data_IF_109405951314
#
_entry.id   IF_109405951314
#
_cell.length_a   1.000
_cell.length_b   1.000
_cell.length_c   1.000
_cell.angle_alpha   90.00
_cell.angle_beta   90.00
_cell.angle_gamma   90.00
#
_symmetry.space_group_name_H-M   'P 1'
#
loop_
_entity.id
_entity.type
_entity.pdbx_description
1 polymer ?
#
# COMPACT_ATOMS: atom_id res chain seq x y z
N UNK A 1 5.70 -2.62 6.73
CA UNK A 1 5.67 -2.68 8.14
C UNK A 1 7.38 -3.18 8.88
N UNK A 2 7.67 -2.96 9.88
CA UNK A 2 9.43 -3.15 10.12
C UNK A 2 8.94 -4.72 11.13
N UNK A 3 10.12 -5.23 10.72
CA UNK A 3 9.89 -6.30 11.15
C UNK A 3 9.79 -6.61 12.60
N UNK A 4 10.53 -5.80 13.41
CA UNK A 4 10.36 -4.99 14.71
C UNK A 4 8.84 -4.87 14.99
N UNK A 5 8.26 -4.79 14.73
CA UNK A 5 6.52 -4.03 14.93
C UNK A 5 5.73 -4.87 14.09
N UNK A 6 6.15 -5.69 13.35
CA UNK A 6 5.30 -7.01 12.96
C UNK A 6 4.09 -7.77 13.51
N UNK A 7 4.54 -8.11 15.07
CA UNK A 7 3.13 -8.76 15.41
C UNK A 7 2.61 -7.53 16.32
N UNK A 8 2.42 -6.71 16.52
CA UNK A 8 1.62 -6.00 16.91
C UNK A 8 1.07 -5.24 15.67
N UNK A 9 1.82 -5.01 14.75
CA UNK A 9 0.78 -4.48 13.02
C UNK A 9 -0.05 -5.91 12.79
N UNK A 10 0.31 -7.11 12.59
CA UNK A 10 -0.60 -7.81 11.81
C UNK A 10 -1.74 -8.42 13.47
N UNK A 11 -1.62 -7.62 14.77
CA UNK A 11 -2.69 -8.04 15.45
C UNK A 11 -3.51 -7.28 15.26
N UNK A 12 -2.92 -5.08 14.66
CA UNK A 12 -4.09 -4.60 14.50
C UNK A 12 -5.05 -4.71 13.17
N UNK A 13 -4.09 -5.44 12.13
CA UNK A 13 -4.68 -5.47 10.84
C UNK A 13 -5.79 -7.13 10.71
N UNK A 14 -5.33 -7.72 11.94
CA UNK A 14 -6.47 -8.79 12.21
C UNK A 14 -7.95 -8.36 12.47
N UNK A 15 -7.67 -7.34 13.58
CA UNK A 15 -9.65 -7.07 13.91
C UNK A 15 -10.33 -6.25 13.23
N UNK A 16 -9.82 -5.93 12.02
CA UNK A 16 -10.83 -5.03 11.24
C UNK A 16 -11.27 -6.02 9.77
N UNK A 17 -10.52 -6.55 9.17
CA UNK A 17 -11.25 -7.74 7.98
C UNK A 17 -10.07 -8.77 7.76
N UNK A 18 -10.75 -9.81 8.21
CA UNK A 18 -10.57 -11.47 7.91
C UNK A 18 -9.69 -11.59 6.66
N UNK A 19 -8.25 -11.58 6.77
CA UNK A 19 -7.59 -12.41 6.48
C UNK A 19 -6.19 -12.26 7.14
N UNK A 20 -6.02 -12.70 8.54
CA UNK A 20 -4.74 -12.70 9.19
C UNK A 20 -4.00 -14.06 9.00
N UNK A 21 -2.56 -13.58 8.78
CA UNK A 21 -1.87 -14.48 8.47
C UNK A 21 -1.83 -15.92 9.98
N UNK A 22 -1.52 -17.00 9.41
CA UNK A 22 -1.94 -18.41 10.46
C UNK A 22 -0.31 -18.27 10.96
N UNK A 23 -0.94 -18.42 12.46
CA UNK A 23 -0.08 -18.30 13.89
C UNK A 23 1.37 -18.61 13.37
N UNK A 24 1.53 -20.30 12.73
CA UNK A 24 2.33 -20.56 11.91
C UNK A 24 3.70 -19.89 11.07
N UNK A 25 2.57 -19.08 10.02
CA UNK A 25 3.35 -18.12 9.33
C UNK A 25 4.00 -16.89 10.15
N UNK A 26 2.78 -16.49 10.40
CA UNK A 26 3.76 -15.35 11.80
C UNK A 26 4.76 -15.74 12.42
N UNK A 27 4.92 -16.93 12.92
CA UNK A 27 5.87 -17.56 13.81
C UNK A 27 7.80 -17.09 12.91
N UNK A 28 7.48 -17.98 11.61
CA UNK A 28 8.30 -18.37 10.41
C UNK A 28 8.55 -16.81 10.28
N UNK A 29 7.64 -15.94 9.66
CA UNK A 29 8.27 -14.41 9.53
C UNK A 29 8.81 -13.98 10.06
N UNK A 30 8.72 -13.73 11.83
CA UNK A 30 9.07 -13.50 12.86
C UNK A 30 10.50 -14.39 13.43
N UNK A 31 10.59 -15.35 12.88
CA UNK A 31 12.50 -15.93 12.80
C UNK A 31 13.20 -15.26 11.28
N UNK A 32 12.83 -15.82 9.78
CA UNK A 32 13.09 -15.59 8.97
C UNK A 32 13.44 -14.11 8.58
N UNK A 33 12.76 -12.42 8.86
CA UNK A 33 12.89 -11.71 8.39
C UNK A 33 14.14 -10.85 9.29
N UNK A 34 14.67 -11.61 10.74
CA UNK A 34 15.86 -10.49 10.86
C UNK A 34 17.03 -11.31 10.50
N UNK A 35 16.56 -12.57 10.05
CA UNK A 35 18.18 -13.73 9.01
C UNK A 35 18.23 -13.17 7.87
N UNK A 36 17.16 -12.50 7.51
CA UNK A 36 17.29 -11.72 5.94
C UNK A 36 18.02 -10.62 5.90
N UNK A 37 17.95 -9.78 7.31
CA UNK A 37 18.52 -8.41 7.48
C UNK A 37 19.97 -8.65 7.42
N UNK A 38 20.15 -9.56 8.18
CA UNK A 38 21.75 -10.26 8.28
C UNK A 38 22.49 -10.55 7.27
N UNK A 39 22.14 -11.66 6.56
CA UNK A 39 22.44 -12.29 5.24
C UNK A 39 22.24 -11.19 4.60
N UNK A 40 21.44 -10.38 3.99
CA UNK A 40 21.91 -9.33 2.32
C UNK A 40 22.14 -8.21 3.37
N UNK A 41 22.69 -7.58 4.72
CA UNK A 41 23.06 -6.48 5.21
C UNK A 41 22.40 -5.29 4.70
N UNK A 42 20.85 -5.56 5.35
CA UNK A 42 19.91 -4.43 4.93
C UNK A 42 20.19 -3.72 6.11
N UNK A 43 19.71 -2.66 6.33
CA UNK A 43 19.49 -1.79 7.51
C UNK A 43 18.10 -1.85 8.62
N UNK A 44 17.00 -1.99 7.41
CA UNK A 44 15.79 -2.88 7.39
C UNK A 44 14.98 -3.38 6.60
N UNK A 45 13.92 -4.29 7.72
CA UNK A 45 13.23 -5.81 6.53
C UNK A 45 11.98 -5.15 6.91
N UNK A 46 11.28 -5.10 5.80
CA UNK A 46 9.42 -4.59 6.24
C UNK A 46 9.02 -6.03 5.44
N UNK A 47 8.22 -6.13 6.13
CA UNK A 47 6.76 -7.26 5.24
C UNK A 47 5.93 -6.42 4.38
N UNK A 48 6.11 -6.36 3.35
CA UNK A 48 4.82 -6.08 2.39
C UNK A 48 3.66 -6.85 2.34
N UNK A 49 3.25 -7.44 2.46
CA UNK A 49 2.44 -8.03 2.43
C UNK A 49 2.43 -9.59 1.47
N UNK A 50 1.27 -10.24 1.21
CA UNK A 50 1.17 -11.40 0.31
C UNK A 50 0.00 -11.42 -1.30
N UNK A 51 0.64 -12.04 -2.16
CA UNK A 51 -0.44 -12.03 -3.13
C UNK A 51 -0.89 -13.64 -3.43
N UNK A 52 -2.13 -13.57 -3.34
CA UNK A 52 -2.90 -15.18 -3.52
C UNK A 52 -2.59 -15.21 -5.07
N UNK A 53 -2.29 -16.41 -5.20
CA UNK A 53 -2.14 -17.19 -6.26
C UNK A 53 -2.97 -18.30 -6.25
N UNK A 54 -3.10 -19.05 -7.42
CA UNK A 54 -4.17 -20.71 -7.93
C UNK A 54 -3.90 -21.44 -6.74
N UNK A 55 -2.67 -21.32 -6.88
CA UNK A 55 -1.66 -22.71 -6.44
C UNK A 55 -0.96 -22.85 -5.28
N UNK A 56 -0.32 -21.51 -4.96
CA UNK A 56 0.38 -20.92 -3.86
C UNK A 56 0.15 -19.01 -3.79
N UNK A 57 0.37 -18.91 -2.39
CA UNK A 57 0.41 -17.78 -1.96
C UNK A 57 2.02 -17.00 -1.98
N UNK A 58 2.31 -15.97 -2.36
CA UNK A 58 3.55 -15.38 -2.42
C UNK A 58 3.43 -14.41 -1.30
N UNK A 59 4.70 -14.11 -0.42
CA UNK A 59 5.20 -13.57 1.04
C UNK A 59 6.48 -12.42 0.39
N UNK A 60 5.95 -11.26 0.62
CA UNK A 60 6.51 -10.44 -0.14
C UNK A 60 7.41 -9.18 0.84
N UNK A 61 8.84 -9.51 1.24
CA UNK A 61 9.49 -8.81 1.90
C UNK A 61 10.37 -7.86 0.91
N UNK A 62 10.51 -6.54 1.61
CA UNK A 62 11.36 -5.36 1.56
C UNK A 62 12.77 -5.23 1.91
N UNK A 63 14.05 -5.38 1.95
CA UNK A 63 15.17 -4.52 2.26
C UNK A 63 15.27 -3.22 1.78
N UNK A 64 15.42 -2.39 3.21
CA UNK A 64 15.90 -1.33 2.56
C UNK A 64 17.15 -0.96 2.67
N UNK A 65 17.95 -0.15 2.92
CA UNK A 65 19.50 0.78 2.95
C UNK A 65 19.31 1.63 3.76
N UNK A 66 19.94 2.87 3.86
CA UNK A 66 20.15 4.05 4.69
C UNK A 66 19.29 4.77 3.65
N UNK A 67 19.08 5.01 2.24
CA UNK A 67 17.93 5.73 2.00
C UNK A 67 16.79 5.13 1.55
N UNK A 68 15.50 5.47 2.52
CA UNK A 68 14.54 5.51 2.28
C UNK A 68 13.73 5.56 0.79
N UNK A 69 14.11 6.45 0.13
CA UNK A 69 14.11 6.65 -1.08
C UNK A 69 14.87 5.85 -2.35
N UNK A 70 15.80 5.08 -1.68
CA UNK A 70 16.62 4.13 -3.04
C UNK A 70 15.77 3.03 -3.50
N UNK A 71 15.92 2.39 -4.73
CA UNK A 71 15.36 1.33 -4.72
C UNK A 71 15.65 0.28 -3.74
N UNK A 72 14.35 -0.66 -3.70
CA UNK A 72 14.59 -1.69 -2.72
C UNK A 72 14.06 -3.25 -2.84
N UNK A 73 15.24 -3.89 -2.18
CA UNK A 73 15.25 -4.91 -2.63
C UNK A 73 13.94 -5.74 -2.27
N UNK A 74 13.48 -6.27 -3.52
CA UNK A 74 12.31 -7.18 -2.96
C UNK A 74 12.60 -8.71 -2.58
N UNK A 75 11.97 -9.30 -2.26
CA UNK A 75 12.25 -10.72 -1.83
C UNK A 75 10.68 -11.76 -1.78
N UNK A 76 10.85 -12.18 -2.02
CA UNK A 76 9.54 -13.09 -2.02
C UNK A 76 10.02 -14.73 -1.48
N UNK A 77 8.68 -15.25 -0.98
CA UNK A 77 8.90 -16.52 -0.48
C UNK A 77 7.42 -16.97 -0.54
N UNK A 78 7.22 -18.70 -0.72
CA UNK A 78 6.21 -19.47 -0.60
C UNK A 78 6.07 -19.87 0.87
N UNK A 79 7.30 -19.95 1.69
CA UNK A 79 6.86 -20.91 3.10
C UNK A 79 6.91 -20.16 4.16
N UNK A 80 7.36 -18.53 4.06
CA UNK A 80 7.48 -17.58 4.90
C UNK A 80 9.15 -18.20 5.28
N UNK A 81 9.94 -19.09 5.19
CA UNK A 81 11.10 -19.64 5.74
C UNK A 81 12.44 -19.65 4.69
N UNK A 82 11.88 -19.64 3.02
CA UNK A 82 12.87 -19.48 1.91
C UNK A 82 12.35 -18.04 1.51
N UNK A 83 13.26 -17.45 1.65
CA UNK A 83 13.44 -16.30 0.54
C UNK A 83 14.45 -15.67 -0.63
N UNK A 84 13.34 -15.67 -1.79
CA UNK A 84 14.21 -15.56 -3.00
C UNK A 84 14.68 -14.49 -3.26
N UNK A 85 15.57 -13.70 -3.93
CA UNK A 85 15.35 -12.25 -4.54
C UNK A 85 14.94 -11.90 -5.88
N UNK A 86 13.69 -10.79 -5.80
CA UNK A 86 12.96 -10.48 -7.04
C UNK A 86 14.45 -9.02 -7.88
N UNK A 87 14.65 -10.02 -9.20
CA UNK A 87 15.10 -8.52 -10.17
C UNK A 87 14.03 -7.69 -10.21
N UNK A 88 14.99 -6.40 -10.31
CA UNK A 88 14.01 -5.27 -10.74
C UNK A 88 13.95 -5.67 -12.59
N UNK A 89 12.24 -5.20 -13.26
CA UNK A 89 11.84 -5.47 -14.20
C UNK A 89 12.25 -4.27 -14.92
N UNK A 90 12.80 -4.53 -16.03
CA UNK A 90 12.39 -3.65 -17.18
C UNK A 90 11.21 -2.54 -17.45
N UNK A 91 11.62 -1.12 -17.70
CA UNK A 91 10.09 -0.60 -17.69
C UNK A 91 8.99 -1.14 -19.19
N UNK A 92 9.67 -1.75 -20.18
CA UNK A 92 9.45 -2.52 -21.13
C UNK A 92 8.31 -4.21 -20.39
N UNK A 93 8.58 -4.97 -19.99
CA UNK A 93 8.66 -5.86 -19.39
C UNK A 93 7.16 -5.71 -18.64
N UNK A 94 7.62 -4.34 -17.41
CA UNK A 94 6.43 -4.00 -16.70
C UNK A 94 4.79 -3.09 -17.35
N UNK A 95 4.92 -2.74 -18.67
CA UNK A 95 4.15 -2.33 -19.14
C UNK A 95 3.25 -3.36 -19.85
N UNK A 96 3.69 -4.42 -20.48
CA UNK A 96 3.47 -5.54 -21.05
C UNK A 96 2.50 -5.99 -19.78
N UNK A 97 3.17 -6.17 -18.68
CA UNK A 97 3.10 -6.80 -17.70
C UNK A 97 1.44 -6.63 -16.62
N UNK A 98 0.88 -4.69 -17.31
CA UNK A 98 0.10 -3.97 -16.82
C UNK A 98 -1.21 -4.82 -17.76
N UNK A 99 -0.59 -4.94 -18.82
CA UNK A 99 -2.00 -5.71 -19.87
C UNK A 99 -2.20 -7.08 -19.70
N UNK A 100 -1.54 -8.30 -18.64
CA UNK A 100 -2.34 -9.24 -18.18
C UNK A 100 -2.84 -9.05 -16.89
N UNK A 101 -4.45 -9.42 -17.86
CA UNK A 101 -5.68 -9.11 -17.03
C UNK A 101 -5.89 -10.65 -16.36
N UNK A 102 -5.44 -11.37 -15.00
CA UNK A 102 -6.26 -12.56 -14.26
C UNK A 102 -5.24 -13.46 -13.17
N UNK A 103 -5.44 -14.28 -12.56
CA UNK A 103 -4.43 -14.82 -11.05
C UNK A 103 -3.75 -14.91 -11.69
N UNK A 104 -2.75 -14.94 -10.38
CA UNK A 104 -1.49 -15.66 -10.46
C UNK A 104 -1.76 -17.05 -10.60
N UNK A 105 -0.85 -17.91 -10.80
CA UNK A 105 -0.45 -19.48 -10.67
C UNK A 105 -0.31 -20.00 -9.33
N UNK A 106 0.60 -18.98 -9.14
CA UNK A 106 1.56 -19.48 -7.83
C UNK A 106 2.53 -20.08 -7.92
N UNK A 107 3.11 -20.17 -9.11
CA UNK A 107 4.61 -20.62 -9.37
C UNK A 107 5.28 -19.57 -10.14
N UNK A 108 6.43 -19.68 -9.82
CA UNK A 108 7.51 -18.42 -10.10
C UNK A 108 8.38 -18.29 -11.37
N UNK A 109 8.06 -19.97 -11.85
CA UNK A 109 8.45 -20.09 -13.14
C UNK A 109 7.40 -20.42 -14.54
N UNK A 110 6.67 -20.17 -14.10
CA UNK A 110 5.12 -20.34 -15.09
C UNK A 110 5.05 -18.92 -15.96
N UNK A 111 5.30 -19.53 -17.31
CA UNK A 111 5.38 -18.03 -18.13
C UNK A 111 3.88 -17.93 -19.23
N UNK A 112 3.34 -16.81 -19.10
CA UNK A 112 2.31 -16.26 -19.87
C UNK A 112 2.52 -16.39 -20.95
N UNK A 113 2.02 -17.03 -21.96
CA UNK A 113 1.98 -17.01 -23.75
C UNK A 113 0.74 -16.02 -24.00
N UNK A 114 0.89 -15.38 -25.01
CA UNK A 114 -0.30 -14.11 -25.28
C UNK A 114 -1.71 -14.50 -25.18
N UNK A 115 -1.71 -16.27 -25.25
CA UNK A 115 -3.11 -16.51 -25.54
C UNK A 115 -4.11 -16.61 -24.88
N UNK A 116 -4.07 -15.93 -23.50
CA UNK A 116 -4.67 -15.76 -22.30
C UNK A 116 -5.04 -14.46 -22.58
N UNK A 117 -4.69 -13.34 -23.15
CA UNK A 117 -4.61 -12.16 -23.01
C UNK A 117 -6.13 -11.72 -23.96
N UNK A 118 -6.84 -10.77 -23.56
CA UNK A 118 -8.22 -10.11 -23.63
C UNK A 118 -7.69 -9.88 -25.89
N UNK A 119 -9.09 -10.45 -26.55
CA UNK A 119 -8.78 -10.41 -27.85
C UNK A 119 -8.29 -9.52 -28.57
N UNK A 120 -8.71 -8.32 -27.99
CA UNK A 120 -8.95 -7.20 -28.24
C UNK A 120 -7.08 -6.28 -28.12
N UNK A 121 -6.34 -7.09 -26.80
CA UNK A 121 -5.14 -6.73 -26.88
C UNK A 121 -3.85 -7.45 -27.58
N UNK A 122 -5.03 -8.47 -28.05
CA UNK A 122 -4.26 -9.21 -28.95
C UNK A 122 -3.98 -9.17 -30.35
N UNK A 123 -4.91 -8.55 -31.05
CA UNK A 123 -4.74 -7.86 -32.29
C UNK A 123 -3.93 -6.72 -32.30
N UNK A 124 -3.24 -5.55 -31.68
CA UNK A 124 -2.55 -5.20 -31.62
C UNK A 124 -1.29 -5.15 -31.06
N UNK A 125 -0.77 -6.68 -30.89
CA UNK A 125 0.22 -6.96 -30.63
C UNK A 125 0.85 -8.00 -31.45
N UNK A 126 -0.11 -8.48 -32.56
CA UNK A 126 0.29 -9.25 -33.50
C UNK A 126 0.89 -8.18 -34.44
N UNK A 127 0.28 -6.87 -34.87
CA UNK A 127 0.49 -5.94 -35.49
C UNK A 127 2.13 -5.86 -35.20
N UNK A 128 2.85 -5.85 -34.01
CA UNK A 128 4.06 -5.66 -33.97
C UNK A 128 5.17 -6.99 -33.77
N UNK A 129 4.81 -7.68 -34.08
CA UNK A 129 5.94 -8.71 -34.29
C UNK A 129 6.84 -9.50 -33.57
N UNK A 130 5.91 -9.30 -31.73
CA UNK A 130 6.74 -9.15 -30.56
C UNK A 130 5.97 -10.70 -29.78
N UNK A 131 6.79 -11.77 -30.72
CA UNK A 131 6.41 -12.80 -29.68
C UNK A 131 7.26 -13.06 -27.86
N UNK A 132 6.20 -12.42 -26.90
CA UNK A 132 6.81 -11.71 -25.73
C UNK A 132 6.08 -13.10 -24.82
N UNK A 133 7.00 -13.41 -24.13
CA UNK A 133 6.98 -14.46 -23.05
C UNK A 133 7.42 -13.97 -21.61
N UNK A 134 5.89 -13.70 -21.19
CA UNK A 134 6.63 -13.34 -19.83
C UNK A 134 6.14 -14.02 -18.28
N UNK A 135 7.36 -14.24 -17.82
CA UNK A 135 7.54 -15.14 -16.46
C UNK A 135 6.71 -14.24 -15.48
N UNK A 136 6.20 -15.33 -14.41
CA UNK A 136 4.77 -14.55 -12.94
C UNK A 136 6.20 -13.89 -12.40
N UNK A 137 7.23 -14.37 -12.29
CA UNK A 137 7.83 -13.69 -10.98
C UNK A 137 8.30 -12.16 -11.75
N UNK A 138 8.44 -11.86 -13.39
CA UNK A 138 8.43 -10.27 -13.79
C UNK A 138 6.99 -9.37 -13.42
N UNK A 139 5.87 -10.55 -13.83
CA UNK A 139 4.86 -9.67 -13.59
C UNK A 139 4.01 -9.58 -12.13
N UNK A 140 4.33 -10.42 -11.46
CA UNK A 140 4.45 -10.19 -10.10
C UNK A 140 5.39 -8.74 -9.31
N UNK A 141 6.67 -8.68 -9.64
CA UNK A 141 7.33 -7.38 -9.31
C UNK A 141 6.51 -6.09 -10.15
N UNK A 142 6.04 -6.16 -11.32
CA UNK A 142 5.32 -5.24 -12.31
C UNK A 142 4.31 -4.97 -11.27
N UNK A 143 3.82 -5.69 -11.14
CA UNK A 143 2.26 -5.23 -9.78
C UNK A 143 2.45 -5.00 -8.62
N UNK A 144 3.40 -5.15 -7.57
CA UNK A 144 4.25 -4.52 -6.79
C UNK A 144 4.22 -3.31 -6.79
N UNK A 145 5.12 -3.09 -8.41
CA UNK A 145 5.83 -1.74 -8.11
C UNK A 145 4.44 -0.74 -8.27
N UNK A 146 3.16 -1.69 -8.91
CA UNK A 146 1.87 -0.55 -9.59
C UNK A 146 1.27 -0.26 -8.03
N UNK A 147 1.18 -1.47 -7.33
CA UNK A 147 0.76 -1.09 -5.95
C UNK A 147 1.74 -0.40 -5.23
N UNK A 148 2.49 -0.35 -5.41
CA UNK A 148 3.66 0.69 -4.45
C UNK A 148 3.23 2.34 -4.97
N UNK A 149 2.79 2.46 -5.98
CA UNK A 149 3.30 3.80 -6.62
C UNK A 149 1.94 3.78 -6.54
N UNK A 150 0.36 3.33 -6.31
CA UNK A 150 -0.49 3.59 -6.19
C UNK A 150 -1.25 3.68 -4.55
N UNK A 151 -0.01 2.84 -3.88
CA UNK A 151 -0.50 2.90 -2.42
C UNK A 151 0.39 3.46 -1.22
N UNK A 152 1.21 3.25 -2.35
CA UNK A 152 2.44 4.16 -1.18
C UNK A 152 2.32 5.63 -0.17
N UNK A 153 1.81 5.63 0.36
CA UNK A 153 1.22 6.64 1.38
C UNK A 153 2.15 7.21 2.74
N UNK A 154 2.61 8.19 2.94
CA UNK A 154 3.17 8.74 3.88
C UNK A 154 2.44 10.30 4.44
N UNK A 155 2.67 10.57 5.55
CA UNK A 155 2.03 11.65 6.56
C UNK A 155 2.85 12.33 6.15
N UNK A 156 2.77 13.90 6.09
CA UNK A 156 3.91 15.11 5.87
C UNK A 156 4.85 15.00 6.68
N UNK A 157 5.90 15.18 6.36
CA UNK A 157 7.31 15.22 7.55
C UNK A 157 7.42 13.96 8.13
N UNK A 158 6.96 12.86 7.80
CA UNK A 158 7.34 11.70 8.15
C UNK A 158 8.75 11.32 8.04
N UNK A 159 9.28 11.82 6.90
CA UNK A 159 10.58 11.60 5.92
C UNK A 159 11.05 13.50 5.84
N UNK A 160 12.82 13.38 5.55
CA UNK A 160 13.36 14.83 5.42
C UNK A 160 14.04 14.32 4.36
N UNK A 161 14.32 14.98 3.37
CA UNK A 161 15.24 14.71 1.95
C UNK A 161 16.65 15.95 2.61
N UNK A 162 18.03 15.02 2.89
CA UNK A 162 19.18 15.70 2.63
C UNK A 162 19.52 16.59 1.50
N UNK A 163 20.20 17.71 1.84
CA UNK A 163 20.80 18.36 0.86
C UNK A 163 21.29 17.32 -0.31
N UNK A 164 21.96 16.06 0.13
CA UNK A 164 22.74 15.63 -0.55
C UNK A 164 21.76 14.30 -1.21
N UNK A 165 20.30 14.67 -1.52
CA UNK A 165 19.54 13.94 -1.80
C UNK A 165 18.68 12.71 -0.87
N UNK A 166 19.51 12.42 -0.17
CA UNK A 166 18.96 11.09 0.86
C UNK A 166 17.56 11.70 1.29
N UNK A 167 17.07 10.36 1.28
CA UNK A 167 15.84 10.32 2.22
C UNK A 167 15.82 9.46 3.43
N UNK A 168 15.26 10.05 4.72
CA UNK A 168 15.86 9.70 6.36
C UNK A 168 14.15 9.83 6.50
N UNK A 169 13.63 9.58 7.77
CA UNK A 169 12.51 9.15 8.75
C UNK A 169 13.66 10.23 9.57
N UNK A 170 11.90 10.70 9.67
CA UNK A 170 12.44 12.13 10.85
C UNK A 170 11.83 12.03 12.51
N UNK A 171 12.69 11.50 13.21
CA UNK A 171 12.65 11.41 14.58
C UNK A 171 12.43 11.98 15.18
N UNK A 172 11.49 13.34 14.95
CA UNK A 172 11.05 14.26 15.49
C UNK A 172 9.53 14.61 15.51
N UNK A 173 9.06 13.30 14.48
CA UNK A 173 8.04 13.50 13.94
C UNK A 173 7.26 12.75 14.87
N UNK A 174 6.43 14.22 15.92
CA UNK A 174 5.44 12.94 16.86
C UNK A 174 3.62 12.81 16.36
N UNK A 175 3.44 12.78 14.33
CA UNK A 175 2.64 11.98 14.23
C UNK A 175 1.34 13.28 13.52
N UNK A 176 0.40 13.50 13.13
CA UNK A 176 -0.43 14.19 12.47
C UNK A 176 -1.52 14.77 13.48
N UNK A 177 -2.31 15.78 13.74
CA UNK A 177 -3.07 16.47 14.66
C UNK A 177 -4.60 15.33 13.78
N UNK A 178 -5.55 15.37 14.53
CA UNK A 178 -6.33 14.86 14.22
C UNK A 178 -7.28 15.23 13.46
N UNK A 179 -7.31 16.25 13.29
CA UNK A 179 -7.69 17.82 12.44
C UNK A 179 -6.76 17.47 10.93
N UNK A 180 -5.54 17.41 10.69
CA UNK A 180 -4.85 17.20 9.77
C UNK A 180 -4.71 15.78 9.34
N UNK A 181 -4.71 15.12 9.97
CA UNK A 181 -4.87 13.49 9.67
C UNK A 181 -6.48 13.20 8.97
N UNK A 182 -7.20 13.88 9.12
CA UNK A 182 -8.69 14.06 7.97
C UNK A 182 -8.67 14.93 6.63
N UNK A 183 -7.03 15.86 6.35
CA UNK A 183 -6.91 16.28 5.13
C UNK A 183 -6.35 15.06 4.37
N UNK A 184 -6.92 15.59 3.17
CA UNK A 184 -5.96 14.13 2.31
C UNK A 184 -4.39 15.04 1.68
N UNK A 185 -4.47 16.84 2.05
CA UNK A 185 -3.54 17.44 1.62
C UNK A 185 -2.43 17.21 2.83
N UNK A 186 -2.51 16.32 3.81
CA UNK A 186 -1.38 16.05 4.63
C UNK A 186 -1.08 14.41 4.63
N UNK A 187 -1.23 14.03 3.28
CA UNK A 187 -0.56 12.27 2.91
C UNK A 187 0.18 12.59 1.44
N UNK A 188 0.75 11.83 1.75
CA UNK A 188 1.94 12.19 0.25
C UNK A 188 2.12 10.60 -0.57
N UNK A 189 2.41 10.95 -1.75
CA UNK A 189 2.80 9.45 -2.19
C UNK A 189 3.92 9.25 -1.59
N UNK A 190 4.51 8.23 -1.31
CA UNK A 190 5.98 7.86 -1.26
C UNK A 190 6.64 6.91 -2.59
N UNK A 191 6.54 7.93 -3.65
CA UNK A 191 7.42 6.92 -4.81
C UNK A 191 8.04 8.60 -5.71
N UNK A 192 8.91 8.34 -6.43
CA UNK A 192 9.27 9.19 -7.25
C UNK A 192 8.37 10.21 -7.80
N UNK A 193 8.24 11.55 -7.57
CA UNK A 193 7.43 12.77 -8.05
C UNK A 193 7.07 12.84 -9.18
N UNK A 194 6.04 12.81 -9.60
CA UNK A 194 5.66 13.11 -11.67
C UNK A 194 5.11 14.57 -11.28
N UNK A 195 4.62 15.14 -10.16
CA UNK A 195 3.87 15.78 -10.65
C UNK A 195 4.20 17.05 -9.64
N UNK A 196 5.68 17.32 -9.36
CA UNK A 196 6.45 18.46 -8.58
C UNK A 196 7.01 19.68 -9.40
N UNK A 197 7.24 19.17 -10.76
CA UNK A 197 7.55 20.30 -12.20
C UNK A 197 6.80 21.10 -12.36
N UNK A 198 5.53 20.90 -12.37
CA UNK A 198 3.90 21.42 -12.71
C UNK A 198 3.69 22.52 -11.84
N UNK A 199 3.74 22.40 -10.74
CA UNK A 199 3.36 23.83 -9.82
C UNK A 199 3.39 24.95 -10.07
N UNK A 200 2.68 25.81 -9.77
CA UNK A 200 2.72 27.02 -9.42
C UNK A 200 3.77 27.83 -8.75
N UNK A 201 4.21 29.15 -9.26
CA UNK A 201 5.28 29.65 -8.54
C UNK A 201 4.50 29.78 -7.04
N UNK A 202 3.07 30.42 -7.20
CA UNK A 202 2.78 31.08 -5.81
C UNK A 202 2.55 29.51 -4.76
N UNK A 203 2.92 28.24 -5.22
CA UNK A 203 2.42 27.11 -4.76
C UNK A 203 4.08 26.65 -4.13
N UNK A 204 5.04 27.20 -5.13
CA UNK A 204 6.32 26.69 -4.31
C UNK A 204 6.78 27.61 -3.51
N UNK A 205 6.42 28.91 -2.99
CA UNK A 205 6.79 29.91 -2.29
C UNK A 205 6.77 29.38 -0.47
N UNK A 206 5.22 28.66 -0.47
CA UNK A 206 5.19 28.00 0.79
C UNK A 206 5.29 26.86 0.84
N UNK A 207 6.62 26.25 -0.39
CA UNK A 207 7.21 24.57 -0.04
C UNK A 207 8.22 24.82 0.77
N UNK A 208 8.62 23.64 1.75
CA UNK A 208 10.22 23.47 2.04
C UNK A 208 10.62 22.06 1.12
N UNK A 209 11.44 22.29 0.72
CA UNK A 209 12.28 21.69 -0.24
C UNK A 209 12.37 20.48 0.40
N UNK A 210 12.88 20.50 1.89
CA UNK A 210 13.22 19.44 2.54
C UNK A 210 12.41 18.26 2.84
N UNK A 211 10.68 19.02 3.43
CA UNK A 211 9.38 18.36 3.86
C UNK A 211 8.53 18.23 2.75
N UNK A 212 8.25 18.46 1.41
CA UNK A 212 7.63 18.84 0.78
C UNK A 212 8.51 18.46 -0.77
N UNK A 213 8.30 17.38 -0.90
CA UNK A 213 9.49 16.69 -1.75
C UNK A 213 8.43 15.66 -2.63
N UNK A 214 7.21 15.25 -2.30
CA UNK A 214 6.21 14.19 -2.48
C UNK A 214 5.17 15.17 -3.45
N UNK A 215 4.47 14.06 -3.92
CA UNK A 215 3.19 14.19 -4.57
C UNK A 215 2.11 14.33 -3.14
N UNK A 216 1.06 15.17 -3.33
CA UNK A 216 -0.40 15.63 -2.56
C UNK A 216 -0.89 14.29 -2.60
N UNK A 217 -1.78 13.66 -1.96
CA UNK A 217 -3.17 13.13 -2.61
C UNK A 217 -4.53 13.85 -2.73
N UNK A 218 -4.13 15.08 -2.56
CA UNK A 218 -5.20 16.55 -3.29
C UNK A 218 -5.60 16.24 -4.51
N UNK A 219 -4.01 15.96 -5.54
CA UNK A 219 -4.48 15.95 -6.84
C UNK A 219 -4.83 14.60 -7.55
N UNK A 220 -5.03 13.62 -6.54
CA UNK A 220 -5.21 12.43 -6.82
C UNK A 220 -6.53 12.13 -7.88
N UNK A 221 -6.66 11.80 -9.01
CA UNK A 221 -8.17 11.36 -9.38
C UNK A 221 -8.11 9.43 -9.73
N UNK A 222 -9.16 9.01 -8.35
CA UNK A 222 -9.53 7.87 -9.04
C UNK A 222 -10.06 7.45 -10.09
N UNK A 223 -9.53 6.31 -10.82
CA UNK A 223 -9.99 6.00 -12.32
C UNK A 223 -11.44 5.66 -12.40
N UNK A 224 -12.60 6.31 -12.47
CA UNK A 224 -13.92 5.93 -11.92
C UNK A 224 -14.74 6.78 -11.34
N UNK A 225 -14.55 8.07 -11.16
CA UNK A 225 -15.08 9.79 -11.37
C UNK A 225 -16.73 9.99 -11.70
N UNK A 226 -16.92 8.74 -12.24
CA UNK A 226 -18.34 8.71 -13.04
C UNK A 226 -19.37 7.43 -12.18
N UNK A 227 -18.47 6.83 -11.12
CA UNK A 227 -19.07 6.28 -9.48
C UNK A 227 -19.20 7.24 -8.44
N UNK A 228 -20.82 7.53 -8.50
CA UNK A 228 -20.85 8.37 -6.93
C UNK A 228 -20.36 8.04 -5.50
N UNK A 229 -19.18 8.17 -5.23
CA UNK A 229 -18.70 8.59 -4.37
C UNK A 229 -18.36 9.37 -4.07
N UNK A 230 -19.23 10.03 -2.89
CA UNK A 230 -20.07 11.47 -2.19
C UNK A 230 -18.16 11.84 -1.55
N UNK A 231 -17.84 12.99 -1.89
CA UNK A 231 -16.51 13.31 -1.02
C UNK A 231 -17.23 13.84 0.19
N UNK A 232 -16.54 13.35 1.13
CA UNK A 232 -16.69 13.70 2.28
C UNK A 232 -15.80 14.57 2.98
N UNK A 233 -16.04 15.49 2.35
CA UNK A 233 -15.92 16.77 2.92
C UNK A 233 -16.43 18.27 2.24
N UNK A 234 -17.95 18.47 3.64
CA UNK A 234 -18.48 19.50 3.46
C UNK A 234 -19.89 19.01 4.36
N UNK A 235 -19.59 19.31 5.75
CA UNK A 235 -20.90 19.51 6.20
C UNK A 235 -20.35 19.73 7.48
N UNK A 236 -19.69 21.19 8.10
CA UNK A 236 -20.25 22.11 9.06
C UNK A 236 -21.76 22.18 8.69
N UNK A 237 -22.01 22.09 9.80
CA UNK A 237 -23.50 22.08 10.15
C UNK A 237 -24.63 21.32 10.80
N UNK A 238 -24.21 21.63 12.60
CA UNK A 238 -25.13 21.36 13.76
C UNK A 238 -25.81 19.24 13.73
N UNK A 239 -24.87 18.81 14.67
CA UNK A 239 -25.65 17.34 15.19
C UNK A 239 -26.48 17.93 16.46
N UNK A 240 -27.61 17.90 16.03
CA UNK A 240 -29.06 17.52 17.00
C UNK A 240 -28.52 16.22 17.61
N UNK A 241 -28.17 16.44 19.10
CA UNK A 241 -27.92 15.48 20.07
C UNK A 241 -28.95 14.45 20.14
N UNK A 242 -29.63 13.52 20.05
CA UNK A 242 -30.45 12.76 20.15
C UNK A 242 -30.19 11.50 21.23
N UNK A 243 -30.29 12.25 22.40
CA UNK A 243 -30.26 10.53 23.45
C UNK A 243 -31.31 9.77 22.85
N UNK A 244 -30.39 8.68 22.64
CA UNK A 244 -31.34 7.30 23.13
C UNK A 244 -31.13 6.47 24.39
N UNK A 245 -32.73 7.28 25.00
CA UNK A 245 -32.49 6.83 26.22
C UNK A 245 -33.01 4.99 25.88
N UNK A 246 -32.28 4.72 27.00
CA UNK A 246 -32.64 2.89 27.29
C UNK A 246 -34.29 2.72 27.68
N UNK A 247 -35.17 1.85 27.09
CA UNK A 247 -36.48 2.15 27.07
C UNK A 247 -36.29 0.90 27.93
N UNK A 248 -36.80 0.98 29.47
CA UNK A 248 -37.19 -0.06 30.60
C UNK A 248 -38.89 -0.29 30.38
N UNK A 249 -39.13 -1.34 29.76
CA UNK A 249 -40.69 -1.74 29.77
C UNK A 249 -41.03 -1.49 31.43
N UNK A 250 -41.88 -0.64 31.25
CA UNK A 250 -42.74 -0.74 33.17
C UNK A 250 -44.35 -0.04 32.74
N UNK A 251 -45.27 -1.44 32.57
CA UNK A 251 -46.64 -1.64 32.24
C UNK A 251 -47.06 -0.71 33.04
N UNK A 252 -47.77 0.63 33.22
CA UNK A 252 -48.35 1.14 34.24
C UNK A 252 -49.53 0.95 35.05
N UNK A 253 -49.88 1.78 35.33
CA UNK A 253 -51.45 2.59 36.02
C UNK A 253 -51.97 1.58 37.14
N UNK A 254 -52.42 1.67 38.06
CA UNK A 254 -53.55 3.33 38.11
C UNK A 254 -53.58 4.00 40.02
N UNK A 255 -54.07 4.78 40.27
CA UNK A 255 -54.24 5.35 41.47
C UNK A 255 -55.57 4.75 42.19
N UNK A 256 -55.75 4.79 43.49
CA UNK A 256 -57.32 4.53 44.13
C UNK A 256 -56.96 3.88 45.60
N UNK A 257 -56.54 4.88 46.63
CA UNK A 257 -57.49 4.98 47.76
C UNK A 257 -58.93 5.40 47.95
N UNK A 258 -59.53 5.18 48.57
CA UNK A 258 -59.45 4.90 50.39
C UNK A 258 -61.05 4.05 50.68
N UNK A 259 -60.81 3.42 51.76
CA UNK A 259 -61.25 3.34 53.19
C UNK A 259 -60.43 1.94 53.47
#
# INVERSE_FOLDING_TARGET
MEAEGLPGGLELAAGGGGAGLSPEKRAALGASLPLLKRDYRFEAVWFWGCVHGVRGTYYIAQGLGADRAAPRSRLYSLDCVEWSLLTPVAKEVGEQAERLKGRFQGDPSFQYEYAEVSAEDAERLLEDGTELVIKEEDRLIATIDQIDRAVGIVPRGAFVKTPLGSVHENRNFEGLSLTEAKKLSSYFHFTEPSNLKNKTLLEKANWDPSTDFLDSLEHDIPPGKNSRVKRCNEREGSFPFQRQGVSYSGVGMLRGTPC
#
